data_IF_287825363091
#
_entry.id   IF_287825363091
#
_cell.length_a   1.000
_cell.length_b   1.000
_cell.length_c   1.000
_cell.angle_alpha   90.00
_cell.angle_beta   90.00
_cell.angle_gamma   90.00
#
_symmetry.space_group_name_H-M   'P 1'
#
loop_
_entity.id
_entity.type
_entity.pdbx_description
1 polymer ?
#
# COMPACT_ATOMS: atom_id res chain seq x y z
N UNK A 1 -25.03 -8.72 24.30
CA UNK A 1 -24.35 -8.31 23.63
C UNK A 1 -23.76 -8.95 22.17
N UNK A 2 -24.12 -8.29 21.03
CA UNK A 2 -23.34 -9.21 20.17
C UNK A 2 -22.20 -8.91 19.96
N UNK A 3 -21.36 -9.87 19.59
CA UNK A 3 -19.60 -10.02 19.92
C UNK A 3 -18.62 -9.91 20.95
N UNK A 4 -19.76 -10.01 22.37
CA UNK A 4 -18.79 -9.58 23.61
C UNK A 4 -17.87 -10.89 23.68
N UNK A 5 -17.75 -12.10 23.29
CA UNK A 5 -16.96 -13.25 23.29
C UNK A 5 -15.34 -13.15 22.43
N UNK A 6 -15.44 -12.16 21.34
CA UNK A 6 -14.72 -11.88 20.19
C UNK A 6 -14.42 -9.87 19.78
N UNK A 7 -13.35 -10.13 21.45
CA UNK A 7 -12.68 -8.88 21.42
C UNK A 7 -12.25 -8.05 20.23
N UNK A 8 -11.50 -8.73 18.99
CA UNK A 8 -11.44 -7.60 17.53
C UNK A 8 -12.78 -7.41 17.22
N UNK A 9 -13.78 -8.30 17.06
CA UNK A 9 -15.14 -8.13 16.45
C UNK A 9 -15.83 -7.21 17.18
N UNK A 10 -15.86 -7.00 18.54
CA UNK A 10 -16.08 -6.07 19.88
C UNK A 10 -15.57 -4.51 19.43
N UNK A 11 -14.41 -4.76 19.39
CA UNK A 11 -13.75 -3.16 19.17
C UNK A 11 -14.03 -2.67 17.71
N UNK A 12 -14.12 -3.12 16.80
CA UNK A 12 -14.60 -2.93 15.25
C UNK A 12 -15.77 -2.77 15.20
N UNK A 13 -16.83 -3.40 16.46
CA UNK A 13 -18.00 -2.77 16.17
C UNK A 13 -18.45 -1.62 16.79
N UNK A 14 -17.79 -0.77 17.47
CA UNK A 14 -17.69 0.07 18.52
C UNK A 14 -17.23 1.59 17.39
N UNK A 15 -15.69 1.04 16.79
CA UNK A 15 -15.28 1.99 15.61
C UNK A 15 -16.46 1.82 14.88
N UNK A 16 -17.54 1.12 13.96
CA UNK A 16 -17.91 1.41 13.19
C UNK A 16 -19.44 1.87 13.67
N UNK A 17 -20.55 1.70 14.71
CA UNK A 17 -21.50 2.20 15.68
C UNK A 17 -21.27 3.16 16.26
N UNK A 18 -20.44 3.52 16.61
CA UNK A 18 -20.21 4.84 17.59
C UNK A 18 -20.17 5.65 17.07
N UNK A 19 -19.46 7.22 17.62
CA UNK A 19 -19.53 8.68 16.78
C UNK A 19 -18.50 8.31 15.30
N UNK A 20 -16.97 7.51 15.84
CA UNK A 20 -15.91 7.47 14.81
C UNK A 20 -16.27 6.65 13.10
N UNK A 21 -17.08 7.15 12.83
CA UNK A 21 -17.70 6.58 11.25
C UNK A 21 -16.50 6.30 10.24
N UNK A 22 -15.78 5.87 10.78
CA UNK A 22 -14.56 4.86 9.76
C UNK A 22 -15.40 4.36 8.62
N UNK A 23 -15.40 4.39 7.58
CA UNK A 23 -15.74 3.60 5.98
C UNK A 23 -15.74 2.39 5.83
N UNK A 24 -16.39 1.59 5.92
CA UNK A 24 -16.59 -0.06 6.49
C UNK A 24 -15.96 -0.08 4.65
N UNK A 25 -16.33 0.62 3.97
CA UNK A 25 -16.02 0.01 2.44
C UNK A 25 -14.15 -0.52 2.00
N UNK A 26 -13.27 0.68 3.04
CA UNK A 26 -12.10 0.43 3.18
C UNK A 26 -11.78 -0.78 3.46
N UNK A 27 -12.62 -0.96 4.57
CA UNK A 27 -12.15 -2.99 5.03
C UNK A 27 -12.68 -4.16 4.40
N UNK A 28 -13.70 -3.65 3.31
CA UNK A 28 -14.42 -4.43 2.53
C UNK A 28 -13.24 -4.51 1.48
N UNK A 29 -13.14 -3.97 0.99
CA UNK A 29 -12.27 -3.69 0.10
C UNK A 29 -10.61 -4.55 0.38
N UNK A 30 -10.47 -4.55 1.20
CA UNK A 30 -9.27 -5.37 2.04
C UNK A 30 -9.71 -6.89 2.18
N UNK A 31 -10.72 -7.40 2.43
CA UNK A 31 -11.04 -8.60 2.65
C UNK A 31 -11.74 -9.32 0.92
N UNK A 32 -12.18 -8.04 0.21
CA UNK A 32 -12.69 -8.68 -1.43
C UNK A 32 -11.10 -9.02 -2.11
N UNK A 33 -10.17 -8.04 -1.60
CA UNK A 33 -8.56 -8.52 -2.82
C UNK A 33 -8.19 -9.56 -2.01
N UNK A 34 -8.02 -10.17 -0.48
CA UNK A 34 -7.89 -11.10 -0.50
C UNK A 34 -8.27 -12.35 -0.64
N UNK A 35 -9.35 -12.60 -0.75
CA UNK A 35 -10.65 -14.12 -1.35
C UNK A 35 -10.97 -13.56 -2.54
N UNK A 36 -10.11 -12.91 -3.56
CA UNK A 36 -10.04 -13.20 -5.08
C UNK A 36 -8.47 -13.67 -5.26
N UNK A 37 -8.58 -14.96 -5.79
CA UNK A 37 -7.71 -15.98 -6.27
C UNK A 37 -6.66 -15.23 -7.12
N UNK A 38 -7.23 -14.50 -8.08
CA UNK A 38 -6.54 -12.96 -8.72
C UNK A 38 -4.99 -12.61 -8.11
N UNK A 39 -5.57 -12.19 -7.08
CA UNK A 39 -4.22 -11.64 -6.39
C UNK A 39 -3.27 -12.46 -5.49
N UNK A 40 -3.75 -13.76 -4.89
CA UNK A 40 -2.97 -15.17 -3.97
C UNK A 40 -1.55 -15.48 -4.88
N UNK A 41 -1.87 -15.14 -6.12
CA UNK A 41 -0.39 -15.60 -6.68
C UNK A 41 -0.39 -16.94 -7.32
N UNK A 42 -1.66 -17.11 -7.94
CA UNK A 42 -2.17 -17.86 -8.91
C UNK A 42 -2.20 -17.62 -10.44
N UNK A 43 -2.35 -16.24 -10.55
CA UNK A 43 -1.95 -15.68 -11.75
C UNK A 43 -1.20 -14.20 -11.83
N UNK A 44 -0.19 -14.26 -12.66
CA UNK A 44 0.63 -12.84 -12.87
C UNK A 44 0.32 -11.83 -12.92
N UNK A 45 0.16 -10.98 -12.21
CA UNK A 45 0.23 -9.49 -12.84
C UNK A 45 0.74 -8.99 -14.05
N UNK A 46 -0.03 -8.98 -14.95
CA UNK A 46 0.22 -8.70 -16.59
C UNK A 46 0.92 -7.05 -17.03
N UNK A 47 0.82 -6.04 -15.72
CA UNK A 47 1.48 -5.03 -15.77
C UNK A 47 1.62 -4.72 -14.44
N UNK A 48 2.48 -3.15 -14.72
CA UNK A 48 2.85 -2.46 -13.63
C UNK A 48 1.76 -1.48 -12.72
N UNK A 49 1.01 -1.17 -13.41
CA UNK A 49 -0.32 -0.44 -13.31
C UNK A 49 -1.43 -1.80 -12.41
N UNK A 50 -1.22 -2.88 -12.83
CA UNK A 50 -2.11 -3.70 -12.26
C UNK A 50 -1.72 -4.34 -10.53
N UNK A 51 -0.62 -4.26 -10.60
CA UNK A 51 0.49 -4.43 -9.04
C UNK A 51 -0.21 -3.37 -8.39
N UNK A 52 0.21 -1.92 -9.23
CA UNK A 52 -0.08 -1.10 -8.31
C UNK A 52 -1.56 -0.60 -7.67
N UNK A 53 -2.69 -1.42 -8.48
CA UNK A 53 -4.00 -1.17 -8.06
C UNK A 53 -4.09 -2.33 -7.25
N UNK A 54 -3.95 -3.59 -7.42
CA UNK A 54 -3.54 -4.32 -5.99
C UNK A 54 -2.90 -3.26 -4.94
N UNK A 55 -1.81 -3.05 -5.19
CA UNK A 55 -0.93 -1.87 -3.88
C UNK A 55 -2.26 -0.75 -2.91
N UNK A 56 -3.16 -0.75 -4.29
CA UNK A 56 -4.19 0.35 -3.35
C UNK A 56 -5.44 -0.40 -2.98
N UNK A 57 -5.43 -1.25 -3.43
CA UNK A 57 -6.83 -2.27 -2.33
C UNK A 57 -6.29 -3.50 -1.74
N UNK A 58 -4.93 -3.51 -1.41
CA UNK A 58 -4.56 -4.26 -0.05
C UNK A 58 -3.30 -3.06 1.15
N UNK A 59 -2.76 -2.06 0.24
CA UNK A 59 -2.19 -1.52 1.27
C UNK A 59 -2.58 0.48 1.94
N UNK A 60 -3.77 0.89 0.14
CA UNK A 60 -3.91 2.18 0.22
C UNK A 60 -4.53 2.26 0.96
N UNK A 61 -5.93 1.52 1.02
CA UNK A 61 -7.43 1.65 1.64
C UNK A 61 -7.05 1.11 2.95
N UNK A 62 -5.92 1.18 3.98
CA UNK A 62 -5.55 1.02 5.35
C UNK A 62 -5.30 2.27 5.39
N UNK A 63 -4.07 3.15 4.73
CA UNK A 63 -3.62 4.56 4.76
C UNK A 63 -4.99 5.29 4.80
N UNK A 64 -6.38 5.20 4.01
CA UNK A 64 -7.12 6.11 3.87
C UNK A 64 -8.27 5.90 5.34
N UNK A 65 -8.01 4.63 5.84
CA UNK A 65 -8.86 4.52 7.43
C UNK A 65 -7.94 5.12 8.48
N UNK A 66 -6.90 5.49 8.31
CA UNK A 66 -5.89 5.56 9.13
C UNK A 66 -6.05 7.42 8.98
N UNK A 67 -6.22 8.16 7.42
CA UNK A 67 -6.88 9.04 7.01
C UNK A 67 -8.10 9.90 7.53
N UNK A 68 -8.97 9.08 7.70
CA UNK A 68 -10.42 9.29 7.80
C UNK A 68 -10.36 9.11 9.56
N UNK A 69 -9.32 8.52 10.37
CA UNK A 69 -9.62 8.39 11.78
C UNK A 69 -8.77 9.98 12.28
N UNK A 70 -7.47 10.42 11.48
CA UNK A 70 -6.52 11.41 11.74
C UNK A 70 -6.79 12.49 11.02
N UNK A 71 -7.71 12.39 10.13
CA UNK A 71 -8.88 14.18 9.97
C UNK A 71 -9.88 14.35 11.02
N UNK A 72 -10.04 13.15 11.62
CA UNK A 72 -11.45 13.44 12.64
C UNK A 72 -10.88 14.16 13.77
N UNK A 73 -9.39 14.19 14.38
CA UNK A 73 -8.82 14.37 15.16
C UNK A 73 -8.31 15.82 15.13
N UNK A 74 -8.48 16.64 14.26
CA UNK A 74 -8.37 17.97 13.69
C UNK A 74 -9.17 19.07 13.80
N UNK A 75 -8.41 19.83 14.54
CA UNK A 75 -8.94 21.55 14.79
C UNK A 75 -9.66 22.07 13.49
N UNK A 76 -10.95 22.71 13.95
CA UNK A 76 -12.27 23.26 12.75
C UNK A 76 -11.48 23.98 11.62
N UNK A 77 -10.46 24.92 12.32
CA UNK A 77 -9.45 25.55 10.97
C UNK A 77 -8.28 24.39 10.36
N UNK A 78 -8.59 23.41 10.49
CA UNK A 78 -7.55 22.36 9.57
C UNK A 78 -8.35 21.40 9.04
N UNK A 79 -9.51 20.85 9.46
CA UNK A 79 -10.65 20.09 8.44
C UNK A 79 -11.53 21.16 7.09
N UNK A 80 -10.02 21.50 6.18
CA UNK A 80 -10.23 22.05 4.56
C UNK A 80 -10.32 20.94 4.00
N UNK A 81 -11.22 20.85 3.04
CA UNK A 81 -11.12 19.61 1.72
C UNK A 81 -10.00 19.86 0.74
N UNK A 82 -9.12 20.74 1.18
CA UNK A 82 -7.42 20.61 0.42
C UNK A 82 -6.33 19.95 1.49
N UNK A 83 -6.89 20.20 2.40
CA UNK A 83 -5.97 19.06 3.18
C UNK A 83 -6.52 17.76 3.48
N UNK A 84 -7.56 17.39 3.32
CA UNK A 84 -7.96 15.82 3.13
C UNK A 84 -7.70 15.25 1.81
N UNK A 85 -7.35 16.31 0.42
CA UNK A 85 -7.17 15.81 -0.93
C UNK A 85 -5.99 15.49 -0.74
N UNK A 86 -5.04 16.55 0.01
CA UNK A 86 -3.34 16.26 0.03
C UNK A 86 -3.13 14.83 0.81
N UNK A 87 -3.86 14.63 1.82
CA UNK A 87 -3.88 13.37 3.05
C UNK A 87 -4.16 12.28 1.86
N UNK A 88 -5.08 12.45 1.20
CA UNK A 88 -5.46 10.82 0.31
C UNK A 88 -4.42 11.27 -1.09
N UNK A 89 -3.84 12.27 -1.58
CA UNK A 89 -2.96 11.76 -2.37
C UNK A 89 -1.33 11.10 -1.67
N UNK A 90 -0.93 12.12 -0.73
CA UNK A 90 -0.06 11.52 0.12
C UNK A 90 -0.01 9.79 0.46
N UNK A 91 -1.21 9.02 1.27
CA UNK A 91 -1.48 8.15 1.26
C UNK A 91 -1.23 7.29 -0.02
N UNK A 92 -1.92 7.78 -0.80
CA UNK A 92 -2.29 6.48 -2.31
C UNK A 92 -0.65 6.22 -2.54
N UNK A 93 0.27 7.20 -2.82
CA UNK A 93 1.41 7.30 -3.66
C UNK A 93 2.58 6.39 -2.29
N UNK A 94 2.36 6.50 -0.98
CA UNK A 94 2.83 6.02 0.24
C UNK A 94 2.86 4.77 0.55
N UNK A 95 1.37 4.26 0.36
CA UNK A 95 0.68 3.21 0.35
C UNK A 95 1.01 2.11 -1.29
N UNK A 96 1.13 2.66 -2.24
CA UNK A 96 2.04 1.86 -3.26
C UNK A 96 3.54 1.75 -2.99
N UNK A 97 4.05 2.56 -2.43
CA UNK A 97 5.68 3.04 -3.00
C UNK A 97 5.49 0.99 -1.40
N UNK A 98 5.14 1.48 -0.15
CA UNK A 98 5.22 0.34 0.60
C UNK A 98 4.87 -0.67 -0.04
N UNK A 99 3.59 -0.98 -0.97
CA UNK A 99 3.10 -1.98 -1.45
C UNK A 99 3.66 -3.07 -2.32
N UNK A 100 4.69 -2.03 -3.18
CA UNK A 100 5.61 -2.71 -4.38
C UNK A 100 7.05 -3.00 -3.35
N UNK A 101 7.43 -2.63 -2.40
CA UNK A 101 8.38 -2.56 -1.18
C UNK A 101 7.67 -3.98 -0.48
N UNK A 102 6.72 -4.29 -0.21
CA UNK A 102 6.23 -5.21 0.46
C UNK A 102 6.85 -6.88 -0.47
N UNK A 103 6.15 -6.24 -1.97
CA UNK A 103 6.61 -7.59 -2.92
C UNK A 103 7.71 -7.68 -3.27
N UNK A 104 8.81 -6.93 -3.17
CA UNK A 104 10.55 -6.90 -3.10
C UNK A 104 10.97 -7.59 -2.39
N UNK A 105 10.83 -7.45 -0.85
CA UNK A 105 10.97 -8.14 -0.25
C UNK A 105 10.69 -9.44 0.34
N UNK A 106 9.47 -9.39 0.26
CA UNK A 106 8.88 -10.69 -0.17
C UNK A 106 9.53 -12.07 -1.03
N UNK A 107 9.84 -11.09 -2.67
CA UNK A 107 10.36 -12.60 -3.36
C UNK A 107 10.62 -13.90 -3.09
N UNK A 108 11.68 -14.05 -2.02
CA UNK A 108 12.28 -15.20 -1.91
C UNK A 108 10.92 -16.16 -1.14
N UNK A 109 10.06 -15.72 0.15
CA UNK A 109 9.14 -16.17 0.64
C UNK A 109 8.07 -16.94 -0.52
N UNK A 110 7.79 -15.89 -1.47
CA UNK A 110 6.55 -16.02 -2.59
C UNK A 110 6.66 -17.18 -3.33
N UNK A 111 8.28 -17.32 -3.51
CA UNK A 111 8.94 -18.41 -4.30
C UNK A 111 8.99 -19.70 -3.99
N UNK A 112 8.94 -19.49 -2.94
CA UNK A 112 8.88 -21.05 -2.19
C UNK A 112 7.82 -21.80 -1.72
N UNK A 113 6.80 -20.52 -1.71
CA UNK A 113 5.46 -20.98 -2.03
C UNK A 113 5.14 -20.83 -3.40
N UNK A 114 5.73 -20.92 -4.83
CA UNK A 114 5.36 -21.08 -5.81
C UNK A 114 4.39 -20.02 -6.51
N UNK A 115 5.11 -18.45 -5.89
CA UNK A 115 3.69 -17.59 -5.95
C UNK A 115 5.09 -16.42 -6.45
N UNK A 116 5.17 -15.75 -7.99
CA UNK A 116 5.51 -15.05 -8.00
C UNK A 116 4.80 -13.87 -8.92
N UNK A 117 4.78 -12.42 -7.86
CA UNK A 117 4.43 -10.99 -8.37
C UNK A 117 4.60 -10.51 -9.05
N UNK A 118 5.82 -10.58 -9.74
CA UNK A 118 6.69 -9.83 -10.66
C UNK A 118 5.89 -9.74 -11.63
N UNK A 119 5.38 -8.08 -12.37
CA UNK A 119 4.86 -8.33 -13.45
C UNK A 119 4.94 -8.48 -15.07
N UNK A 120 4.37 -9.15 -15.47
CA UNK A 120 4.97 -9.72 -16.73
C UNK A 120 5.33 -8.83 -17.81
N UNK A 121 5.10 -6.91 -17.90
CA UNK A 121 6.05 -6.34 -18.76
C UNK A 121 7.30 -5.85 -18.18
N UNK A 122 7.31 -6.08 -16.57
CA UNK A 122 8.90 -5.37 -16.36
C UNK A 122 9.88 -6.78 -16.68
N UNK A 123 9.36 -8.05 -16.51
CA UNK A 123 9.92 -9.58 -16.99
C UNK A 123 10.30 -9.48 -18.09
N UNK A 124 9.55 -8.53 -19.38
CA UNK A 124 9.61 -8.50 -20.24
C UNK A 124 10.80 -7.93 -20.89
N UNK A 125 10.78 -6.34 -20.26
CA UNK A 125 11.82 -4.89 -19.93
C UNK A 125 13.24 -5.61 -19.64
N UNK A 126 13.60 -6.75 -18.43
CA UNK A 126 14.60 -6.75 -17.94
C UNK A 126 15.39 -8.10 -18.46
N UNK A 127 14.45 -8.71 -19.39
CA UNK A 127 15.03 -10.14 -20.17
C UNK A 127 14.92 -11.51 -18.98
N UNK A 128 13.56 -10.82 -18.50
CA UNK A 128 14.05 -12.14 -16.48
C UNK A 128 12.58 -12.88 -16.73
N UNK A 129 12.35 -14.04 -16.38
CA UNK A 129 10.72 -14.58 -16.22
C UNK A 129 10.74 -15.27 -15.01
N UNK A 130 9.03 -15.73 -14.87
CA UNK A 130 8.67 -15.66 -13.62
C UNK A 130 9.66 -17.70 -13.05
N UNK A 131 10.05 -18.20 -13.82
CA UNK A 131 10.74 -19.03 -13.25
C UNK A 131 12.11 -19.00 -12.89
N UNK A 132 12.95 -17.59 -13.17
CA UNK A 132 13.72 -17.71 -12.82
C UNK A 132 13.83 -16.58 -11.07
N UNK A 133 12.58 -16.42 -10.73
CA UNK A 133 12.20 -15.85 -9.73
C UNK A 133 11.70 -17.50 -8.80
N UNK A 134 11.32 -18.22 -9.36
CA UNK A 134 10.99 -19.26 -8.90
C UNK A 134 11.52 -20.17 -8.12
N UNK A 135 12.99 -20.38 -9.36
CA UNK A 135 13.80 -21.08 -8.80
C UNK A 135 14.89 -20.37 -7.45
N UNK A 136 14.90 -19.50 -7.79
CA UNK A 136 15.28 -18.58 -6.16
C UNK A 136 16.73 -19.17 -5.98
N UNK A 137 17.66 -19.36 -7.10
CA UNK A 137 19.14 -20.22 -7.24
C UNK A 137 19.98 -19.59 -7.37
N UNK A 138 19.81 -18.33 -8.24
CA UNK A 138 20.96 -17.39 -8.83
C UNK A 138 20.56 -16.31 -9.04
N UNK A 139 21.64 -15.31 -8.38
CA UNK A 139 21.14 -13.44 -8.37
C UNK A 139 22.40 -13.85 -10.04
N UNK A 140 21.24 -13.03 -11.00
CA UNK A 140 21.59 -12.69 -12.14
C UNK A 140 21.24 -11.34 -12.67
N UNK A 141 21.73 -10.56 -13.44
CA UNK A 141 22.04 -9.39 -14.09
C UNK A 141 19.91 -9.12 -14.14
N UNK A 142 19.46 -9.89 -14.80
CA UNK A 142 18.15 -10.36 -15.39
C UNK A 142 16.94 -9.90 -13.91
N UNK A 143 17.00 -10.78 -12.98
CA UNK A 143 16.42 -10.55 -11.90
C UNK A 143 16.67 -9.21 -11.30
N UNK A 144 17.95 -8.78 -11.20
CA UNK A 144 18.81 -7.65 -10.25
C UNK A 144 18.20 -6.45 -11.16
N UNK A 145 17.92 -6.34 -12.86
CA UNK A 145 17.23 -5.25 -13.57
C UNK A 145 15.42 -5.22 -13.20
N UNK A 146 15.11 -6.46 -13.10
CA UNK A 146 13.26 -6.53 -12.91
C UNK A 146 13.37 -5.94 -10.92
N UNK A 147 14.13 -6.13 -10.55
CA UNK A 147 13.80 -5.85 -9.07
C UNK A 147 14.51 -4.37 -9.20
N UNK A 148 15.29 -3.67 -9.52
CA UNK A 148 15.82 -2.36 -9.75
C UNK A 148 14.29 -1.62 -10.46
N UNK A 149 13.86 -2.09 -11.36
CA UNK A 149 12.95 -1.23 -12.14
C UNK A 149 11.73 -1.07 -11.34
N UNK A 150 11.32 -2.08 -10.41
CA UNK A 150 9.88 -1.95 -9.20
C UNK A 150 10.54 -1.44 -8.09
N UNK A 151 11.61 -1.52 -7.66
CA UNK A 151 12.21 -0.66 -6.70
C UNK A 151 12.52 1.12 -6.99
N UNK A 152 12.77 1.36 -8.38
CA UNK A 152 12.34 2.42 -9.07
C UNK A 152 11.34 3.52 -9.02
N UNK A 153 10.11 2.67 -9.23
CA UNK A 153 8.93 2.59 -9.12
C UNK A 153 8.70 3.48 -7.93
N UNK A 154 8.71 2.15 -6.76
CA UNK A 154 8.64 2.59 -5.30
C UNK A 154 8.83 3.83 -4.77
N UNK A 155 10.51 4.13 -5.64
CA UNK A 155 11.13 5.07 -5.12
C UNK A 155 10.00 6.14 -5.88
N UNK A 156 9.70 6.30 -6.96
CA UNK A 156 9.24 7.33 -7.62
C UNK A 156 8.20 8.08 -6.85
N UNK A 157 7.05 6.82 -6.12
CA UNK A 157 6.35 7.16 -5.47
C UNK A 157 6.38 7.90 -4.13
N UNK A 158 7.78 7.45 -3.29
CA UNK A 158 8.51 8.24 -2.51
C UNK A 158 8.34 9.90 -2.60
N UNK A 159 9.32 9.83 -3.67
CA UNK A 159 9.65 11.22 -4.87
C UNK A 159 8.25 12.12 -4.53
N UNK A 160 7.56 11.46 -5.05
CA UNK A 160 6.06 11.96 -5.32
C UNK A 160 5.85 12.67 -3.45
N UNK A 161 5.85 12.33 -2.57
CA UNK A 161 4.87 12.28 -1.10
C UNK A 161 6.28 12.99 -0.93
N UNK A 162 7.18 12.86 -0.80
CA UNK A 162 8.06 13.85 -0.86
C UNK A 162 7.46 15.57 -1.59
N UNK A 163 7.33 15.86 -2.60
CA UNK A 163 7.36 16.90 -3.62
C UNK A 163 5.79 16.97 -2.64
N UNK A 164 4.97 16.50 -2.40
CA UNK A 164 3.64 16.76 -2.31
C UNK A 164 4.09 17.56 -0.35
N UNK A 165 4.67 16.81 0.25
CA UNK A 165 4.80 17.66 1.30
C UNK A 165 5.70 19.20 1.70
N UNK A 166 6.65 19.07 0.23
CA UNK A 166 7.35 20.50 0.17
C UNK A 166 5.86 21.21 -0.48
N UNK A 167 5.64 20.98 -1.16
CA UNK A 167 4.56 21.92 -2.29
C UNK A 167 3.47 22.51 -1.68
N UNK A 168 3.08 21.87 -0.49
CA UNK A 168 1.60 22.25 0.26
C UNK A 168 1.78 23.33 1.54
N UNK A 169 2.55 24.43 1.40
CA UNK A 169 2.42 24.93 2.84
C UNK A 169 0.96 25.68 3.01
N UNK A 170 0.85 25.39 4.39
CA UNK A 170 -0.52 25.75 5.55
C UNK A 170 -1.65 24.79 5.48
N UNK A 171 -1.47 23.97 4.44
CA UNK A 171 -2.31 23.08 3.93
C UNK A 171 -2.01 21.42 3.64
N UNK A 172 -0.75 21.36 4.35
CA UNK A 172 0.07 19.65 4.54
C UNK A 172 -0.46 19.84 5.98
N UNK A 173 -0.20 18.69 6.22
CA UNK A 173 0.16 18.46 7.95
C UNK A 173 1.63 18.65 7.72
N UNK A 174 2.14 19.41 8.92
CA UNK A 174 2.87 19.74 9.21
C UNK A 174 3.40 18.59 10.17
N UNK A 175 3.88 17.56 9.52
CA UNK A 175 5.05 16.54 10.11
C UNK A 175 6.21 17.32 11.33
N UNK A 176 6.33 16.84 12.19
CA UNK A 176 6.71 17.80 13.33
C UNK A 176 8.11 17.32 12.95
N UNK A 177 9.19 17.31 12.76
CA UNK A 177 10.71 16.53 13.27
C UNK A 177 10.97 15.78 14.07
N UNK A 178 10.03 15.70 15.26
CA UNK A 178 9.69 14.72 16.14
C UNK A 178 9.39 13.00 15.42
N UNK A 179 8.28 13.43 14.54
CA UNK A 179 7.36 12.51 14.09
C UNK A 179 8.26 11.66 12.95
N UNK A 180 9.17 12.58 12.17
CA UNK A 180 10.12 11.77 11.15
C UNK A 180 10.34 10.42 11.40
N UNK A 181 10.54 9.89 12.53
CA UNK A 181 11.09 8.47 12.92
C UNK A 181 10.19 7.49 13.34
N UNK A 182 8.82 7.59 12.92
CA UNK A 182 7.44 7.06 13.10
C UNK A 182 7.45 5.72 11.79
N UNK A 183 7.94 6.44 10.96
CA UNK A 183 8.08 5.65 9.26
C UNK A 183 9.99 5.27 9.18
N UNK A 184 10.63 5.23 10.09
CA UNK A 184 11.89 4.46 9.58
C UNK A 184 11.82 2.80 10.24
#
# INVERSE_FOLDING_TARGET
MKYRNFPLAFELFKVFSESEKLSKHWILKQIQIRRDRKYLGEYPFQTMNELEKYCEASTVSLYYLLNEKSFQLLNEEQKNVGYRIALDHIANHLGKAQGLTNILRGIIHNAKNRRCYIPNDILVKSKSSHEAFLQCQQDNDSIRESIYLMASTANDHLEQVQKLLDSNGNETPKIRKSDRLIFL
#
